data_IF_203166490398
#
_entry.id   IF_203166490398
#
_cell.length_a   1.000
_cell.length_b   1.000
_cell.length_c   1.000
_cell.angle_alpha   90.00
_cell.angle_beta   90.00
_cell.angle_gamma   90.00
#
_symmetry.space_group_name_H-M   'P 1'
#
loop_
_entity.id
_entity.type
_entity.pdbx_description
1 polymer ?
#
# COMPACT_ATOMS: atom_id res chain seq x y z
N UNK A 1 8.47 1.82 -6.78
CA UNK A 1 10.04 2.61 -5.83
C UNK A 1 9.51 1.85 -4.59
N UNK A 2 11.16 1.07 -4.65
CA UNK A 2 11.47 0.93 -3.02
C UNK A 2 11.26 1.61 -1.87
N UNK A 3 11.40 1.45 -0.63
CA UNK A 3 11.40 2.60 0.65
C UNK A 3 12.60 2.86 0.76
N UNK A 4 13.88 2.60 0.03
CA UNK A 4 15.27 2.94 0.06
C UNK A 4 15.15 3.93 -1.10
N UNK A 5 14.49 3.94 -2.08
CA UNK A 5 14.37 4.94 -2.85
C UNK A 5 13.67 5.66 -2.64
N UNK A 6 13.21 5.95 -2.14
CA UNK A 6 12.19 6.91 -1.68
C UNK A 6 12.82 7.89 -0.11
N UNK A 7 13.54 7.03 0.51
CA UNK A 7 14.67 7.66 1.47
C UNK A 7 15.97 8.40 0.99
N UNK A 8 16.33 8.27 -0.34
CA UNK A 8 17.66 8.70 -0.84
C UNK A 8 17.02 9.62 -1.27
N UNK A 9 16.02 9.16 -2.62
CA UNK A 9 15.35 11.26 -2.98
C UNK A 9 14.95 12.15 -1.97
N UNK A 10 14.50 12.00 -1.16
CA UNK A 10 15.07 13.09 0.02
C UNK A 10 15.76 13.33 0.49
N UNK A 11 16.71 12.50 0.75
CA UNK A 11 18.16 12.95 1.04
C UNK A 11 18.43 13.60 -0.15
N UNK A 12 18.93 13.22 -1.07
CA UNK A 12 19.04 14.53 -2.06
C UNK A 12 18.52 15.42 -2.50
N UNK A 13 17.42 15.34 -2.32
CA UNK A 13 16.49 16.87 -2.22
C UNK A 13 16.79 17.90 -1.05
N UNK A 14 17.17 17.36 0.00
CA UNK A 14 17.68 18.13 1.18
C UNK A 14 18.90 18.19 1.37
N UNK A 15 19.92 17.79 0.44
CA UNK A 15 21.62 17.70 0.47
C UNK A 15 21.52 16.81 2.11
N UNK A 16 21.28 15.97 2.30
CA UNK A 16 21.71 15.62 3.69
C UNK A 16 22.01 13.99 4.16
N UNK A 17 22.84 14.11 4.53
CA UNK A 17 23.84 12.39 4.81
C UNK A 17 23.28 11.38 5.77
N UNK A 18 23.70 9.84 5.16
CA UNK A 18 22.33 9.05 5.92
C UNK A 18 22.94 9.26 7.58
N UNK A 19 24.32 9.48 7.68
CA UNK A 19 24.98 9.88 8.97
C UNK A 19 23.69 11.31 9.48
N UNK A 20 23.78 12.54 9.52
CA UNK A 20 22.89 13.26 9.63
C UNK A 20 21.64 13.03 9.99
N UNK A 21 20.78 12.00 8.93
CA UNK A 21 19.43 11.11 9.03
C UNK A 21 18.98 10.60 9.87
N UNK A 22 20.09 9.85 10.71
CA UNK A 22 20.52 9.63 11.66
C UNK A 22 20.36 9.43 12.79
N UNK A 23 21.32 10.50 13.26
CA UNK A 23 21.37 11.50 14.34
C UNK A 23 19.90 12.44 14.20
N UNK A 24 19.86 12.79 13.51
CA UNK A 24 18.33 13.75 13.79
C UNK A 24 17.23 12.99 13.93
N UNK A 25 17.15 12.19 13.30
CA UNK A 25 15.96 11.07 13.58
C UNK A 25 15.36 10.17 14.61
N UNK A 26 16.80 9.95 15.32
CA UNK A 26 17.17 9.00 16.62
C UNK A 26 16.89 7.72 16.09
N UNK A 27 16.98 7.14 14.78
CA UNK A 27 17.38 6.08 14.51
C UNK A 27 18.62 5.55 13.78
N UNK A 28 18.79 4.07 14.39
CA UNK A 28 20.20 3.74 14.42
C UNK A 28 20.96 3.90 13.12
N UNK A 29 22.39 4.26 13.18
CA UNK A 29 22.81 4.20 11.81
C UNK A 29 23.28 2.99 11.39
N UNK A 30 23.34 1.89 11.70
CA UNK A 30 23.08 0.63 11.12
C UNK A 30 22.09 0.36 10.42
N UNK A 31 20.84 0.46 11.14
CA UNK A 31 19.40 0.46 10.82
C UNK A 31 18.99 1.15 9.84
N UNK A 32 19.50 1.93 9.54
CA UNK A 32 19.19 3.10 8.39
C UNK A 32 20.33 3.27 7.07
N UNK A 33 21.58 2.18 7.25
CA UNK A 33 22.30 1.66 6.41
C UNK A 33 21.37 -0.02 5.70
N UNK A 34 21.19 -0.22 6.40
CA UNK A 34 20.87 -1.55 6.23
C UNK A 34 19.42 -1.41 5.45
N UNK A 35 18.36 -0.64 5.62
CA UNK A 35 17.38 0.29 4.95
C UNK A 35 17.69 0.94 3.54
N UNK A 36 18.73 1.73 3.33
CA UNK A 36 19.14 1.98 2.26
C UNK A 36 19.96 1.37 1.38
N UNK A 37 20.65 0.06 1.86
CA UNK A 37 21.32 -0.86 1.06
C UNK A 37 20.17 -2.07 0.79
N UNK A 38 18.77 -1.79 1.13
CA UNK A 38 17.47 -3.33 0.91
C UNK A 38 17.92 -4.04 1.15
N UNK A 39 18.65 -4.47 2.33
CA UNK A 39 18.90 -5.53 3.22
C UNK A 39 17.87 -5.75 3.85
N UNK A 40 17.39 -4.72 4.37
CA UNK A 40 15.48 -4.89 5.36
C UNK A 40 14.70 -4.00 4.13
N UNK A 41 14.07 -5.16 4.12
CA UNK A 41 12.74 -4.66 2.86
C UNK A 41 11.54 -4.37 3.77
N UNK A 42 11.68 -4.75 5.32
CA UNK A 42 10.44 -4.20 5.68
C UNK A 42 10.95 -3.49 7.16
N UNK A 43 11.41 -2.32 7.09
CA UNK A 43 11.69 -1.18 8.47
C UNK A 43 10.64 -1.65 9.04
N UNK A 44 11.06 -1.46 10.64
CA UNK A 44 9.98 -1.04 11.73
C UNK A 44 9.29 0.30 11.77
N UNK A 45 8.04 0.11 12.06
CA UNK A 45 6.86 0.80 11.72
C UNK A 45 7.99 2.39 12.17
N UNK A 46 8.23 2.00 13.36
CA UNK A 46 8.78 3.31 14.54
C UNK A 46 10.02 4.12 13.73
N UNK A 47 10.60 3.14 13.13
CA UNK A 47 12.14 4.22 12.49
C UNK A 47 11.42 4.57 11.14
N UNK A 48 10.37 4.55 10.55
CA UNK A 48 10.09 5.09 9.48
C UNK A 48 8.99 6.08 10.06
N UNK A 49 8.20 5.89 10.98
CA UNK A 49 7.41 7.16 11.66
C UNK A 49 8.24 8.20 11.76
N UNK A 50 9.69 8.44 12.56
CA UNK A 50 10.86 9.18 13.40
C UNK A 50 11.02 9.42 11.42
N UNK A 51 11.71 9.08 10.30
CA UNK A 51 12.14 9.39 9.39
C UNK A 51 10.91 10.27 8.54
N UNK A 52 9.92 9.54 7.78
CA UNK A 52 8.37 10.60 7.83
C UNK A 52 8.58 12.05 8.50
N UNK A 53 8.18 11.98 10.02
CA UNK A 53 7.94 13.38 10.30
C UNK A 53 9.22 14.17 10.07
N UNK A 54 10.78 13.29 10.15
CA UNK A 54 11.67 14.58 9.45
C UNK A 54 11.43 15.19 8.24
N UNK A 55 10.93 14.01 7.43
CA UNK A 55 10.74 14.84 6.11
C UNK A 55 9.56 15.15 5.50
N UNK A 56 8.63 16.03 6.92
CA UNK A 56 6.92 16.34 6.69
C UNK A 56 6.24 14.90 5.74
N UNK A 57 6.61 14.10 5.52
CA UNK A 57 5.83 13.05 5.07
C UNK A 57 4.70 12.26 5.32
N UNK A 58 3.98 11.88 5.26
CA UNK A 58 2.78 10.57 5.74
C UNK A 58 3.91 9.49 6.07
N UNK A 59 3.67 8.47 6.56
CA UNK A 59 4.43 7.25 6.54
C UNK A 59 3.57 6.42 5.48
N UNK A 60 2.65 6.25 5.08
CA UNK A 60 2.39 5.72 3.90
C UNK A 60 3.04 6.05 2.69
N UNK A 61 3.49 7.22 2.90
CA UNK A 61 4.49 7.79 1.56
C UNK A 61 5.58 6.53 1.62
N UNK A 62 5.97 6.00 2.36
CA UNK A 62 6.72 4.74 2.09
C UNK A 62 6.50 3.56 2.03
N UNK A 63 5.55 3.32 2.57
CA UNK A 63 4.90 1.94 2.70
C UNK A 63 3.77 2.16 1.51
N UNK A 64 3.47 2.53 0.58
CA UNK A 64 2.45 2.88 -0.74
C UNK A 64 3.72 1.86 -1.69
N UNK A 65 3.04 0.60 -1.81
CA UNK A 65 3.50 -0.24 -3.07
C UNK A 65 2.87 0.34 -4.11
N UNK A 66 3.46 1.00 -5.02
CA UNK A 66 2.32 1.46 -6.42
C UNK A 66 1.20 1.61 -6.03
N UNK A 67 0.82 3.11 -5.62
CA UNK A 67 -0.70 3.52 -5.06
C UNK A 67 -1.48 3.85 -6.71
N UNK A 68 -2.67 2.98 -6.55
CA UNK A 68 -3.74 3.23 -7.96
C UNK A 68 -4.42 4.43 -6.53
N UNK A 69 -3.58 5.61 -6.97
CA UNK A 69 -4.26 6.26 -5.91
C UNK A 69 -5.75 7.37 -6.50
N UNK A 70 -6.86 6.70 -5.87
CA UNK A 70 -8.16 7.70 -6.13
C UNK A 70 -7.86 8.95 -6.62
N UNK A 71 -8.04 9.23 -7.79
CA UNK A 71 -7.69 10.73 -8.26
C UNK A 71 -8.59 11.71 -6.90
N UNK A 72 -7.83 13.33 -6.96
CA UNK A 72 -8.42 13.56 -5.63
C UNK A 72 -9.76 14.79 -6.02
N UNK A 73 -9.85 14.13 -7.19
CA UNK A 73 -11.67 14.68 -7.90
C UNK A 73 -12.41 13.36 -7.82
N UNK A 74 -12.01 12.38 -7.52
CA UNK A 74 -12.76 10.47 -7.36
C UNK A 74 -13.54 10.59 -5.90
N UNK A 75 -15.02 10.89 -6.00
CA UNK A 75 -15.68 10.86 -4.73
C UNK A 75 -16.44 9.64 -4.49
N UNK A 76 -16.50 9.17 -3.25
CA UNK A 76 -17.21 7.88 -3.05
C UNK A 76 -18.55 7.66 -4.10
N UNK A 77 -18.99 8.77 -4.93
CA UNK A 77 -20.12 7.97 -5.52
C UNK A 77 -19.17 7.17 -6.85
N UNK A 78 -17.99 8.04 -7.53
CA UNK A 78 -17.45 7.66 -8.55
C UNK A 78 -17.01 6.55 -8.36
N UNK A 79 -16.78 5.81 -7.30
CA UNK A 79 -16.53 4.53 -6.41
C UNK A 79 -17.85 3.46 -6.74
N UNK A 80 -18.92 3.85 -6.59
CA UNK A 80 -20.16 3.26 -6.30
C UNK A 80 -20.66 3.16 -8.38
N UNK A 81 -20.37 4.58 -8.78
CA UNK A 81 -20.52 4.58 -10.04
C UNK A 81 -19.51 3.54 -11.03
N UNK A 82 -18.59 3.41 -10.80
CA UNK A 82 -17.46 2.41 -11.01
C UNK A 82 -17.71 1.19 -11.32
N UNK A 83 -18.21 0.84 -10.39
CA UNK A 83 -19.21 -1.01 -9.74
C UNK A 83 -20.17 -1.04 -10.78
N UNK A 84 -20.97 0.36 -10.70
CA UNK A 84 -22.24 0.02 -11.91
C UNK A 84 -21.93 -0.24 -13.41
N UNK A 85 -21.07 0.72 -13.49
CA UNK A 85 -20.33 0.98 -14.99
C UNK A 85 -19.75 -0.68 -15.28
N UNK A 86 -18.96 -1.12 -14.86
CA UNK A 86 -18.54 -2.48 -15.10
C UNK A 86 -19.59 -3.67 -15.05
N UNK A 87 -20.68 -2.98 -14.70
CA UNK A 87 -22.11 -4.66 -14.54
C UNK A 87 -22.78 -3.63 -15.70
N UNK A 88 -23.27 -2.24 -16.19
CA UNK A 88 -23.98 -1.85 -17.44
C UNK A 88 -22.94 -2.05 -18.44
N UNK A 89 -24.02 -2.16 -19.83
CA UNK A 89 -23.41 -2.10 -21.28
C UNK A 89 -23.27 -0.89 -21.28
N UNK A 90 -22.93 0.08 -20.84
CA UNK A 90 -22.27 1.29 -21.12
C UNK A 90 -21.23 1.46 -21.35
N UNK A 91 -20.92 2.32 -22.42
CA UNK A 91 -19.79 2.23 -23.26
C UNK A 91 -18.49 2.79 -22.25
N UNK A 92 -17.44 1.96 -21.75
CA UNK A 92 -16.43 2.07 -21.00
C UNK A 92 -15.68 2.95 -22.13
N UNK A 93 -15.32 4.51 -21.64
CA UNK A 93 -14.30 5.48 -22.23
C UNK A 93 -13.23 5.07 -21.67
N UNK A 94 -11.63 5.14 -22.71
CA UNK A 94 -10.45 5.33 -22.02
C UNK A 94 -9.88 6.30 -22.78
N UNK A 95 -9.62 7.14 -21.80
CA UNK A 95 -8.73 8.78 -22.38
C UNK A 95 -9.82 9.16 -23.68
N UNK A 96 -11.10 9.52 -23.86
CA UNK A 96 -12.27 9.85 -24.68
C UNK A 96 -12.42 8.54 -25.43
N UNK A 97 -11.53 7.43 -25.91
CA UNK A 97 -11.90 6.29 -27.11
C UNK A 97 -12.47 5.99 -26.29
N UNK A 98 -13.89 5.03 -27.13
CA UNK A 98 -14.29 3.70 -26.31
C UNK A 98 -13.81 2.51 -26.33
N UNK A 99 -13.54 1.56 -25.31
CA UNK A 99 -13.32 0.41 -25.18
C UNK A 99 -13.93 0.14 -26.37
N UNK A 100 -13.18 -0.97 -27.09
CA UNK A 100 -13.98 -2.44 -28.10
C UNK A 100 -14.26 -3.22 -27.19
N UNK A 101 -15.34 -4.42 -27.32
CA UNK A 101 -15.94 -6.00 -26.51
C UNK A 101 -14.46 -6.51 -25.87
N UNK A 102 -13.29 -6.53 -26.65
CA UNK A 102 -12.27 -7.76 -26.20
C UNK A 102 -11.90 -6.72 -24.99
N UNK A 103 -11.14 -6.22 -25.31
CA UNK A 103 -10.87 -4.88 -24.22
C UNK A 103 -11.22 -4.87 -22.91
N UNK A 104 -12.67 -4.49 -23.03
CA UNK A 104 -13.73 -4.52 -22.28
C UNK A 104 -13.73 -5.88 -21.36
N UNK A 105 -13.87 -6.90 -22.03
CA UNK A 105 -13.83 -8.13 -21.73
C UNK A 105 -12.11 -8.57 -20.39
N UNK A 106 -10.85 -7.94 -21.14
CA UNK A 106 -9.73 -7.90 -20.85
C UNK A 106 -9.74 -7.56 -19.00
N UNK A 107 -10.16 -6.02 -19.32
CA UNK A 107 -10.43 -5.19 -18.37
C UNK A 107 -10.93 -5.78 -17.21
N UNK A 108 -12.46 -6.80 -17.34
CA UNK A 108 -12.58 -7.41 -16.62
C UNK A 108 -12.62 -8.79 -15.78
N UNK A 109 -11.95 -9.43 -16.57
CA UNK A 109 -10.92 -10.44 -16.17
C UNK A 109 -9.48 -10.42 -15.62
N UNK A 110 -8.94 -9.30 -15.61
CA UNK A 110 -7.88 -8.74 -14.68
C UNK A 110 -8.64 -8.07 -13.28
N UNK A 111 -9.56 -7.43 -13.48
CA UNK A 111 -10.53 -6.70 -12.55
C UNK A 111 -10.87 -8.25 -11.44
N UNK A 112 -11.23 -9.28 -12.06
CA UNK A 112 -11.56 -10.19 -11.48
C UNK A 112 -10.56 -10.91 -10.81
N UNK A 113 -9.71 -11.24 -11.57
CA UNK A 113 -8.53 -12.06 -10.62
C UNK A 113 -7.90 -11.17 -9.84
N UNK A 114 -7.86 -9.96 -9.55
CA UNK A 114 -7.16 -8.72 -8.55
C UNK A 114 -8.69 -9.22 -7.51
N UNK A 115 -9.80 -9.13 -7.52
CA UNK A 115 -10.53 -9.24 -6.68
C UNK A 115 -10.37 -10.90 -6.15
N UNK A 116 -10.47 -11.90 -6.54
CA UNK A 116 -10.25 -13.33 -5.82
C UNK A 116 -8.82 -13.34 -5.23
N UNK A 117 -7.80 -12.21 -5.48
CA UNK A 117 -6.34 -12.48 -5.01
C UNK A 117 -6.79 -11.50 -3.68
N UNK A 118 -7.29 -10.21 -3.45
CA UNK A 118 -8.00 -9.72 -2.70
C UNK A 118 -8.83 -10.64 -1.61
N UNK A 119 -9.42 -10.98 -1.91
CA UNK A 119 -10.58 -11.92 -1.35
C UNK A 119 -9.54 -13.42 -0.49
N UNK A 120 -8.85 -13.72 -1.18
CA UNK A 120 -8.01 -14.93 -0.71
C UNK A 120 -7.04 -14.36 0.33
N UNK A 121 -6.42 -13.42 0.27
CA UNK A 121 -5.75 -12.57 1.09
C UNK A 121 -5.99 -12.56 2.45
N UNK A 122 -7.32 -11.56 2.57
CA UNK A 122 -8.37 -11.42 3.72
C UNK A 122 -8.80 -12.47 4.29
N UNK A 123 -8.81 -13.98 3.67
CA UNK A 123 -9.20 -15.08 4.15
C UNK A 123 -8.18 -16.02 4.95
N UNK A 124 -6.91 -15.39 4.46
CA UNK A 124 -5.57 -15.82 5.13
C UNK A 124 -5.42 -14.77 6.36
N UNK A 125 -5.76 -13.56 6.25
CA UNK A 125 -5.58 -12.20 6.78
C UNK A 125 -6.36 -12.39 8.50
N UNK A 126 -7.71 -12.79 8.07
CA UNK A 126 -8.99 -12.42 9.05
C UNK A 126 -9.48 -13.90 9.12
N UNK A 127 -9.56 -14.88 8.36
CA UNK A 127 -10.05 -16.21 8.37
C UNK A 127 -9.63 -17.36 9.85
N UNK A 128 -9.05 -16.86 10.65
CA UNK A 128 -8.47 -17.58 11.63
C UNK A 128 -8.31 -17.14 12.91
N UNK A 129 -10.12 -16.46 13.16
CA UNK A 129 -10.78 -16.21 14.02
C UNK A 129 -11.62 -17.76 14.71
N UNK A 130 -10.50 -19.06 14.19
CA UNK A 130 -11.06 -20.69 15.01
C UNK A 130 -11.51 -19.82 16.86
N UNK A 131 -12.33 -20.48 16.90
CA UNK A 131 -12.82 -20.77 18.42
C UNK A 131 -11.91 -20.99 19.77
N UNK A 132 -11.45 -20.27 20.05
CA UNK A 132 -10.76 -20.45 21.37
C UNK A 132 -11.91 -21.27 22.24
N UNK A 133 -12.31 -22.35 22.41
CA UNK A 133 -13.51 -22.81 23.05
C UNK A 133 -12.63 -22.93 24.38
N UNK A 134 -13.38 -21.65 25.48
CA UNK A 134 -13.39 -21.45 27.14
C UNK A 134 -14.29 -22.65 27.56
N UNK A 135 -13.46 -23.24 28.01
CA UNK A 135 -13.90 -24.96 28.93
C UNK A 135 -13.06 -24.80 30.33
N UNK A 136 -12.51 -23.88 30.83
CA UNK A 136 -11.90 -23.53 32.00
C UNK A 136 -12.56 -24.31 32.80
N UNK A 137 -13.01 -25.72 33.38
CA UNK A 137 -14.05 -25.53 34.62
C UNK A 137 -13.02 -26.56 35.44
N UNK A 138 -12.08 -25.90 36.08
CA UNK A 138 -11.47 -26.78 37.11
C UNK A 138 -12.20 -26.10 38.76
N UNK A 139 -12.18 -27.31 39.47
CA UNK A 139 -12.95 -27.04 40.72
C UNK A 139 -14.16 -27.91 41.23
N UNK A 140 -14.47 -28.64 41.40
CA UNK A 140 -14.16 -29.47 42.78
C UNK A 140 -14.33 -31.28 42.38
#
# INVERSE_FOLDING_TARGET
>A
MEIAEKIQRLMDERGITPYRLAKETGVSYTGLSKILSQQTKNPQIDSLKAIAAYFGKPVDYFTEEGDFSTPEWATAKDIRDFKRMLEEDSPIMFDGVPLDVESRQRVMDILTGLFWDAKKQNKKTYGRKAKTDTNNKDTE
#
